data_IF_704524144298
#
_entry.id   IF_704524144298
#
_cell.length_a   1.000
_cell.length_b   1.000
_cell.length_c   1.000
_cell.angle_alpha   90.00
_cell.angle_beta   90.00
_cell.angle_gamma   90.00
#
_symmetry.space_group_name_H-M   'P 1'
#
loop_
_entity.id
_entity.type
_entity.pdbx_description
1 polymer ?
#
# COMPACT_ATOMS: atom_id res chain seq x y z
N UNK A 1 47.51 -6.21 -49.53
CA UNK A 1 46.72 -5.56 -48.76
C UNK A 1 47.59 -4.25 -48.09
N UNK A 2 48.94 -4.74 -47.49
CA UNK A 2 49.46 -3.82 -47.08
C UNK A 2 50.21 -2.69 -47.55
N UNK A 3 50.62 -2.80 -48.70
CA UNK A 3 51.53 -2.13 -49.64
C UNK A 3 50.43 -1.90 -50.10
N UNK A 4 48.74 -2.00 -50.71
CA UNK A 4 48.35 -0.84 -51.45
C UNK A 4 48.00 0.32 -50.03
N UNK A 5 47.68 -0.19 -49.17
CA UNK A 5 47.67 1.11 -47.67
C UNK A 5 48.46 1.67 -48.08
N UNK A 6 50.10 1.20 -47.27
CA UNK A 6 51.12 2.39 -48.02
C UNK A 6 50.94 2.97 -48.82
N UNK A 7 50.71 3.01 -50.21
CA UNK A 7 50.92 3.51 -51.18
C UNK A 7 49.89 5.06 -50.94
N UNK A 8 48.54 4.41 -50.22
CA UNK A 8 47.29 5.11 -50.29
C UNK A 8 47.58 6.74 -49.46
N UNK A 9 48.22 5.92 -48.25
CA UNK A 9 48.56 6.95 -47.19
C UNK A 9 49.69 7.77 -47.87
N UNK A 10 50.96 7.79 -48.20
CA UNK A 10 52.01 8.17 -49.03
C UNK A 10 51.67 9.19 -50.18
N UNK A 11 50.24 8.86 -50.70
CA UNK A 11 49.73 10.18 -52.04
C UNK A 11 49.16 10.60 -50.91
N UNK A 12 48.45 11.03 -49.94
CA UNK A 12 47.26 12.01 -49.25
C UNK A 12 48.07 13.50 -48.27
N UNK A 13 48.28 14.69 -48.87
CA UNK A 13 48.34 16.06 -47.59
C UNK A 13 47.92 15.49 -46.33
N UNK A 14 48.88 16.31 -45.83
CA UNK A 14 48.62 16.11 -44.23
C UNK A 14 47.01 16.98 -44.02
N UNK A 15 46.64 17.34 -44.59
CA UNK A 15 44.98 18.21 -44.38
C UNK A 15 43.84 16.50 -44.61
N UNK A 16 44.14 16.28 -45.50
CA UNK A 16 43.49 14.69 -45.87
C UNK A 16 43.63 13.65 -45.04
N UNK A 17 45.02 13.51 -44.07
CA UNK A 17 44.77 12.87 -43.18
C UNK A 17 44.26 13.00 -41.71
N UNK A 18 44.07 14.31 -41.85
CA UNK A 18 43.17 15.42 -40.72
C UNK A 18 41.57 14.86 -40.81
N UNK A 19 41.43 15.32 -42.04
CA UNK A 19 39.91 15.03 -42.27
C UNK A 19 39.60 13.65 -42.04
N UNK A 20 40.40 12.09 -42.90
CA UNK A 20 39.98 11.65 -42.26
C UNK A 20 40.06 10.67 -40.99
N UNK A 21 40.82 10.91 -40.21
CA UNK A 21 40.82 10.72 -38.81
C UNK A 21 39.75 11.36 -38.12
N UNK A 22 39.63 12.96 -38.37
CA UNK A 22 38.29 13.03 -38.07
C UNK A 22 37.03 12.48 -38.33
N UNK A 23 36.88 12.28 -39.84
CA UNK A 23 35.56 11.30 -40.03
C UNK A 23 35.76 9.55 -39.48
N UNK A 24 37.06 9.31 -38.87
CA UNK A 24 36.80 7.74 -38.53
C UNK A 24 36.12 7.91 -37.35
N UNK A 25 37.12 8.75 -36.14
CA UNK A 25 36.74 9.39 -34.82
C UNK A 25 35.24 10.06 -34.87
N UNK A 26 34.76 10.79 -35.29
CA UNK A 26 33.23 11.00 -35.67
C UNK A 26 32.17 9.64 -36.03
N UNK A 27 32.44 8.59 -36.60
CA UNK A 27 31.90 7.36 -36.84
C UNK A 27 32.00 6.74 -36.04
N UNK A 28 32.93 6.25 -35.53
CA UNK A 28 33.27 5.54 -33.78
C UNK A 28 32.55 5.89 -32.74
N UNK A 29 32.68 7.39 -32.73
CA UNK A 29 31.86 7.93 -31.94
C UNK A 29 29.97 7.96 -31.86
N UNK A 30 29.49 8.21 -32.74
CA UNK A 30 28.37 7.66 -33.06
C UNK A 30 27.86 6.69 -32.88
N UNK A 31 28.83 5.54 -33.53
CA UNK A 31 28.56 3.84 -33.49
C UNK A 31 28.92 3.37 -31.90
N UNK A 32 29.46 3.85 -31.37
CA UNK A 32 29.59 3.75 -29.66
C UNK A 32 28.64 4.83 -29.07
N UNK A 33 27.80 5.33 -28.95
CA UNK A 33 26.61 6.09 -28.67
C UNK A 33 25.74 5.09 -29.23
N UNK A 34 25.19 5.01 -30.30
CA UNK A 34 24.28 4.06 -30.90
C UNK A 34 24.22 2.80 -30.18
N UNK A 35 25.44 2.32 -30.13
CA UNK A 35 25.76 0.88 -29.15
C UNK A 35 25.52 1.12 -27.56
N UNK A 36 26.26 1.87 -27.15
CA UNK A 36 25.62 2.12 -25.66
C UNK A 36 24.08 2.39 -25.46
N UNK A 37 23.06 3.38 -26.44
CA UNK A 37 21.65 3.49 -26.25
C UNK A 37 21.28 1.81 -26.26
N UNK A 38 21.28 1.39 -27.48
CA UNK A 38 20.88 0.01 -27.46
C UNK A 38 21.33 -0.80 -26.35
N UNK A 39 22.32 -0.98 -25.64
CA UNK A 39 22.50 -1.94 -24.34
C UNK A 39 21.48 -1.05 -23.24
N UNK A 40 21.57 0.65 -23.21
CA UNK A 40 20.87 0.87 -21.96
C UNK A 40 19.74 0.62 -22.21
N UNK A 41 18.93 0.57 -23.24
CA UNK A 41 17.35 0.20 -23.50
C UNK A 41 17.07 -1.51 -23.77
N UNK A 42 18.14 -2.12 -23.50
CA UNK A 42 18.05 -3.76 -23.30
C UNK A 42 18.09 -4.40 -24.97
N UNK A 43 18.71 -3.72 -25.80
CA UNK A 43 18.63 -4.48 -26.81
C UNK A 43 17.92 -3.74 -28.03
N UNK A 44 18.01 -4.25 -29.04
CA UNK A 44 17.78 -3.40 -30.68
C UNK A 44 16.19 -3.86 -30.41
N UNK A 45 15.58 -4.52 -29.94
CA UNK A 45 13.97 -4.79 -30.24
C UNK A 45 13.30 -3.68 -29.33
N UNK A 46 13.86 -3.29 -28.14
CA UNK A 46 13.53 -2.34 -27.31
C UNK A 46 13.48 -0.99 -27.95
N UNK A 47 14.97 -0.78 -28.73
CA UNK A 47 14.86 0.39 -29.37
C UNK A 47 13.93 0.46 -30.79
N UNK A 48 13.29 -0.41 -30.94
CA UNK A 48 12.12 -0.39 -31.81
C UNK A 48 10.81 -0.02 -31.10
N UNK A 49 10.40 -0.32 -30.00
CA UNK A 49 9.46 -0.24 -29.28
C UNK A 49 9.42 1.53 -28.41
N UNK A 50 10.56 1.81 -28.19
CA UNK A 50 11.05 2.90 -27.67
C UNK A 50 11.01 4.33 -29.09
N UNK A 51 11.06 4.23 -30.31
CA UNK A 51 11.54 4.74 -31.53
C UNK A 51 9.71 4.84 -31.87
N UNK A 52 8.77 3.53 -31.68
CA UNK A 52 7.30 3.61 -32.31
C UNK A 52 6.80 4.82 -31.19
N UNK A 53 7.11 4.72 -29.76
CA UNK A 53 6.76 5.69 -28.60
C UNK A 53 6.62 6.81 -28.71
N UNK A 54 7.99 7.18 -29.25
CA UNK A 54 8.12 8.52 -29.14
C UNK A 54 7.91 9.10 -30.33
N UNK A 55 7.66 8.44 -31.37
CA UNK A 55 6.95 8.87 -32.77
C UNK A 55 5.14 9.44 -32.61
N UNK A 56 4.85 8.23 -31.83
CA UNK A 56 3.02 8.41 -31.13
C UNK A 56 3.48 9.77 -30.38
N UNK A 57 4.27 10.14 -29.52
CA UNK A 57 3.94 11.17 -28.34
C UNK A 57 4.07 12.60 -29.57
N UNK A 58 5.22 12.71 -30.71
CA UNK A 58 5.11 13.49 -31.08
C UNK A 58 4.20 13.87 -32.38
N UNK A 59 3.33 12.73 -32.79
CA UNK A 59 2.77 13.17 -33.46
C UNK A 59 1.16 13.40 -33.04
N UNK A 60 0.93 12.71 -31.34
CA UNK A 60 -0.26 13.63 -30.81
C UNK A 60 0.20 15.09 -30.63
N UNK A 61 1.34 15.45 -29.95
CA UNK A 61 1.90 16.89 -29.23
C UNK A 61 1.92 17.45 -30.78
N UNK A 62 1.87 17.12 -32.02
CA UNK A 62 2.32 18.20 -33.16
C UNK A 62 0.87 18.29 -34.04
N UNK A 63 0.11 17.12 -33.93
CA UNK A 63 -0.62 16.85 -34.86
C UNK A 63 -1.73 17.05 -34.58
N UNK A 64 -2.24 16.90 -33.22
CA UNK A 64 -3.59 17.08 -32.89
C UNK A 64 -4.69 18.35 -32.43
N UNK A 65 -5.76 18.75 -33.15
CA UNK A 65 -6.33 20.22 -33.26
C UNK A 65 -6.66 20.81 -31.78
N UNK A 66 -6.55 20.37 -30.65
CA UNK A 66 -6.87 20.40 -29.35
C UNK A 66 -5.38 20.85 -28.26
N UNK A 67 -5.91 21.39 -27.31
CA UNK A 67 -4.76 21.39 -26.43
C UNK A 67 -4.35 19.97 -25.87
N UNK A 68 -3.51 19.37 -25.81
CA UNK A 68 -2.62 17.99 -25.15
C UNK A 68 -1.83 18.31 -24.33
N UNK A 69 -2.39 18.21 -22.90
CA UNK A 69 -1.66 17.91 -21.88
C UNK A 69 -0.55 16.73 -22.18
N UNK A 70 0.86 16.70 -22.57
CA UNK A 70 2.05 15.93 -22.76
C UNK A 70 1.75 15.16 -21.42
N UNK A 71 2.14 15.72 -19.93
CA UNK A 71 1.94 14.36 -19.07
C UNK A 71 0.94 13.24 -19.03
N UNK A 72 -0.15 14.36 -18.97
CA UNK A 72 -1.44 13.55 -18.86
C UNK A 72 -1.80 12.39 -19.93
N UNK A 73 -0.90 12.48 -21.08
CA UNK A 73 -0.96 11.88 -22.29
C UNK A 73 -0.04 10.24 -22.17
N UNK A 74 1.50 10.72 -21.68
CA UNK A 74 2.81 9.84 -20.94
C UNK A 74 2.01 9.22 -20.21
N UNK A 75 1.07 9.65 -18.67
CA UNK A 75 0.89 8.38 -17.94
C UNK A 75 -0.27 7.47 -18.45
N UNK A 76 -0.95 7.93 -18.81
CA UNK A 76 -2.36 7.85 -19.58
C UNK A 76 -1.78 6.16 -20.45
N UNK A 77 -0.73 6.24 -21.26
CA UNK A 77 0.54 5.70 -21.62
C UNK A 77 1.00 4.33 -20.79
N UNK A 78 1.48 4.74 -20.11
CA UNK A 78 2.05 3.95 -19.37
C UNK A 78 1.14 3.25 -18.26
N UNK A 79 0.19 3.81 -17.45
CA UNK A 79 -0.56 3.35 -17.33
C UNK A 79 -1.16 1.67 -18.26
N UNK A 80 -1.74 2.44 -19.49
CA UNK A 80 -2.33 1.21 -20.32
C UNK A 80 -0.86 0.44 -20.76
N UNK A 81 0.13 0.27 -20.30
CA UNK A 81 0.65 -0.68 -20.99
C UNK A 81 0.84 -1.19 -19.65
N UNK A 82 0.67 -1.27 -18.80
CA UNK A 82 0.35 -2.07 -16.97
C UNK A 82 -0.35 -2.85 -17.56
N UNK A 83 -1.77 -2.08 -17.27
CA UNK A 83 -3.22 -2.74 -17.41
C UNK A 83 -3.19 -3.91 -18.53
N UNK A 84 -2.47 -3.68 -19.89
CA UNK A 84 -2.64 -4.79 -20.52
C UNK A 84 -1.76 -5.92 -20.75
N UNK A 85 -0.90 -6.22 -18.69
CA UNK A 85 -0.77 -7.43 -18.55
C UNK A 85 -1.80 -8.08 -18.24
N UNK A 86 -3.56 -7.87 -17.63
CA UNK A 86 -4.51 -8.32 -17.35
C UNK A 86 -4.43 -8.90 -15.73
N UNK A 87 -3.42 -7.98 -15.39
CA UNK A 87 -3.83 -8.67 -13.48
C UNK A 87 -3.59 -7.19 -12.87
N UNK A 88 -4.98 -7.51 -12.22
CA UNK A 88 -5.64 -5.86 -11.72
C UNK A 88 -4.74 -5.81 -10.26
N UNK A 89 -3.80 -6.40 -9.90
CA UNK A 89 -2.63 -6.13 -8.67
C UNK A 89 -1.28 -5.28 -9.39
N UNK A 90 -1.21 -5.56 -10.46
CA UNK A 90 -0.31 -4.19 -11.07
C UNK A 90 -0.58 -3.29 -11.68
N UNK A 91 0.18 -2.25 -11.61
CA UNK A 91 -0.73 -0.97 -11.69
C UNK A 91 0.55 0.15 -11.85
N UNK A 92 0.31 1.23 -12.58
CA UNK A 92 1.06 2.34 -12.60
C UNK A 92 0.62 3.99 -11.67
N UNK A 93 1.30 4.12 -10.78
CA UNK A 93 1.05 5.82 -10.19
C UNK A 93 2.29 6.70 -10.93
N UNK A 94 1.20 8.01 -11.22
CA UNK A 94 2.13 9.15 -11.29
C UNK A 94 2.54 9.23 -10.33
N UNK A 95 3.67 10.77 -10.01
CA UNK A 95 4.45 10.77 -8.77
C UNK A 95 3.64 11.18 -8.07
N UNK A 96 2.23 11.41 -7.68
CA UNK A 96 1.79 12.32 -6.89
C UNK A 96 0.65 11.15 -6.27
N UNK A 97 0.24 9.77 -6.97
CA UNK A 97 -0.40 8.87 -5.88
C UNK A 97 0.44 7.96 -5.80
N UNK A 98 2.20 7.83 -6.33
CA UNK A 98 3.34 6.91 -5.07
C UNK A 98 3.17 7.89 -4.08
N UNK A 99 3.36 9.37 -3.97
CA UNK A 99 3.21 10.00 -2.67
C UNK A 99 2.24 9.41 -1.93
N UNK A 100 1.19 9.25 -2.36
CA UNK A 100 -0.39 8.83 -1.42
C UNK A 100 0.10 7.50 -1.23
N UNK A 101 0.39 6.71 -1.86
CA UNK A 101 1.17 5.44 -1.58
C UNK A 101 1.67 5.22 -0.61
N UNK A 102 2.86 5.89 -0.38
CA UNK A 102 3.96 5.75 0.66
C UNK A 102 3.28 6.55 1.88
N UNK A 103 2.55 7.58 1.66
CA UNK A 103 1.88 7.84 3.15
C UNK A 103 0.82 6.67 3.55
N UNK A 104 0.08 6.18 2.73
CA UNK A 104 -0.50 4.95 2.87
C UNK A 104 0.17 3.92 3.59
N UNK A 105 1.17 3.47 3.33
CA UNK A 105 1.88 2.12 3.73
C UNK A 105 2.79 2.33 4.77
N UNK A 106 2.99 3.56 5.01
CA UNK A 106 3.50 4.05 6.37
C UNK A 106 2.57 4.43 7.19
N UNK A 107 1.04 3.91 7.21
CA UNK A 107 0.24 4.25 8.30
C UNK A 107 -0.15 6.04 8.55
N UNK A 108 0.21 6.65 7.63
CA UNK A 108 -0.23 8.17 8.06
C UNK A 108 -0.81 8.57 6.69
N UNK A 109 -1.37 9.78 7.79
CA UNK A 109 -2.17 10.64 6.49
C UNK A 109 -2.11 11.94 6.69
N UNK A 110 -2.36 12.88 5.57
CA UNK A 110 -2.18 14.42 5.75
C UNK A 110 -3.65 14.78 6.47
N UNK A 111 -3.35 15.32 7.63
CA UNK A 111 -4.88 15.85 8.91
C UNK A 111 -4.46 16.67 9.37
N UNK A 112 -4.99 17.31 10.21
CA UNK A 112 -5.12 18.12 11.20
C UNK A 112 -5.18 17.48 12.54
N UNK A 113 -5.93 15.68 12.68
CA UNK A 113 -5.63 15.30 14.04
C UNK A 113 -7.37 15.07 14.44
N UNK A 114 -7.93 15.72 14.03
CA UNK A 114 -9.82 14.96 14.80
C UNK A 114 -10.76 14.37 13.87
N UNK A 115 -11.22 13.48 14.61
CA UNK A 115 -12.52 12.93 14.42
C UNK A 115 -13.62 13.76 14.35
N UNK A 116 -15.03 13.26 13.55
CA UNK A 116 -15.64 14.09 13.42
C UNK A 116 -16.85 13.08 13.30
N UNK A 117 -17.91 13.36 14.08
CA UNK A 117 -19.46 12.95 13.99
C UNK A 117 -20.44 14.05 13.16
N UNK A 118 -21.18 13.68 12.82
CA UNK A 118 -22.48 14.34 12.67
C UNK A 118 -23.45 14.13 14.08
N UNK A 119 -24.02 15.43 14.52
CA UNK A 119 -25.19 15.17 15.74
C UNK A 119 -26.25 15.24 15.44
N UNK A 120 -27.77 14.60 16.37
CA UNK A 120 -28.99 14.76 15.37
C UNK A 120 -29.54 16.05 14.96
N UNK A 121 -28.87 17.16 14.86
CA UNK A 121 -29.03 19.05 14.39
C UNK A 121 -28.17 18.87 13.26
N UNK A 122 -27.54 17.86 12.50
CA UNK A 122 -26.91 18.12 11.65
C UNK A 122 -25.63 18.96 11.77
N UNK A 123 -25.12 19.13 13.04
CA UNK A 123 -23.56 19.92 13.05
C UNK A 123 -22.51 18.83 13.08
N UNK A 124 -21.66 19.11 12.92
CA UNK A 124 -20.64 18.93 13.01
C UNK A 124 -19.59 18.61 13.95
N UNK A 125 -19.23 17.90 14.79
CA UNK A 125 -18.97 17.86 16.36
C UNK A 125 -17.44 17.47 16.21
N UNK A 126 -16.37 17.41 16.98
CA UNK A 126 -15.16 16.84 16.91
C UNK A 126 -15.77 15.74 18.07
N UNK A 127 -15.71 14.40 17.86
CA UNK A 127 -15.67 13.49 18.46
C UNK A 127 -14.09 13.27 19.24
N UNK A 128 -13.45 13.26 18.92
CA UNK A 128 -11.69 13.01 19.12
C UNK A 128 -11.08 14.38 18.79
N UNK A 129 -9.96 14.13 19.39
CA UNK A 129 -8.61 15.14 18.78
C UNK A 129 -7.37 13.78 19.30
N UNK A 130 -6.59 13.59 18.40
CA UNK A 130 -5.50 12.82 18.61
C UNK A 130 -4.04 14.14 19.51
N UNK A 131 -3.46 12.89 19.98
CA UNK A 131 -2.72 13.65 21.36
C UNK A 131 -1.45 13.87 19.71
N UNK A 132 -0.77 15.34 20.21
CA UNK A 132 0.34 15.75 19.72
C UNK A 132 0.03 16.26 18.14
N UNK A 133 -1.31 16.05 17.66
CA UNK A 133 -1.28 16.86 16.86
C UNK A 133 -1.87 18.51 16.19
N UNK A 134 -2.14 18.65 14.89
CA UNK A 134 -1.92 20.55 15.10
C UNK A 134 -3.15 20.81 15.76
N UNK A 135 -4.67 20.19 15.81
CA UNK A 135 -5.37 20.22 16.25
C UNK A 135 -5.35 20.42 17.90
N UNK A 136 -4.83 19.51 18.32
CA UNK A 136 -4.36 19.55 19.70
C UNK A 136 -3.49 20.94 20.55
N UNK A 137 -2.42 20.59 19.38
CA UNK A 137 -1.71 22.08 19.86
C UNK A 137 -2.18 23.36 19.25
N UNK A 138 -3.47 23.75 18.76
CA UNK A 138 -4.13 24.41 18.71
C UNK A 138 -5.11 24.72 19.81
N UNK A 139 -5.52 23.88 20.54
CA UNK A 139 -6.26 23.82 21.97
C UNK A 139 -7.43 23.33 21.43
N UNK A 140 -7.64 23.01 20.60
CA UNK A 140 -9.15 22.38 20.25
C UNK A 140 -9.64 20.95 21.19
N UNK A 141 -10.88 20.54 21.38
CA UNK A 141 -11.11 19.71 22.09
C UNK A 141 -12.43 18.63 21.57
N UNK A 142 -12.69 17.95 22.17
CA UNK A 142 -13.52 16.93 21.49
C UNK A 142 -14.98 18.16 22.29
N UNK A 143 -16.05 17.76 22.03
CA UNK A 143 -17.28 18.42 22.32
C UNK A 143 -17.18 19.74 21.11
N UNK A 144 -16.34 20.06 20.47
CA UNK A 144 -16.34 21.40 19.52
C UNK A 144 -17.07 21.14 18.69
N UNK A 145 -18.42 22.22 18.32
CA UNK A 145 -19.21 22.06 17.36
C UNK A 145 -18.63 22.94 16.13
N UNK A 146 -17.73 22.35 14.94
CA UNK A 146 -17.54 23.27 13.93
C UNK A 146 -18.49 23.88 13.00
N UNK A 147 -18.13 24.84 12.68
CA UNK A 147 -19.24 26.03 12.17
C UNK A 147 -18.45 26.67 11.43
N UNK A 148 -17.07 26.74 10.76
CA UNK A 148 -16.56 28.06 9.20
C UNK A 148 -15.33 27.28 9.52
N UNK A 149 -14.42 26.81 8.04
CA UNK A 149 -13.74 26.82 7.58
C UNK A 149 -13.18 28.75 6.93
N UNK A 150 -12.11 29.17 7.24
CA UNK A 150 -11.42 29.97 6.81
C UNK A 150 -13.06 31.21 6.42
N UNK A 151 -13.35 31.45 7.84
CA UNK A 151 -14.58 32.30 7.58
C UNK A 151 -15.97 31.56 6.79
N UNK A 152 -15.92 30.64 5.74
CA UNK A 152 -16.99 29.90 5.46
C UNK A 152 -17.65 29.22 6.23
N UNK A 153 -18.83 28.93 6.44
CA UNK A 153 -20.11 28.26 7.28
C UNK A 153 -19.69 26.89 6.42
N UNK A 154 -19.62 26.32 7.07
CA UNK A 154 -19.89 24.60 7.06
C UNK A 154 -20.99 23.43 7.18
N UNK A 155 -22.19 24.44 7.91
CA UNK A 155 -23.42 23.97 7.96
C UNK A 155 -23.97 23.65 7.14
N UNK A 156 -24.76 22.34 7.51
CA UNK A 156 -24.95 21.13 6.00
C UNK A 156 -24.07 20.48 5.31
N UNK A 157 -22.74 20.49 5.81
CA UNK A 157 -21.59 19.74 5.20
C UNK A 157 -21.43 18.28 5.77
N UNK A 158 -21.72 17.26 4.77
CA UNK A 158 -20.91 16.38 5.61
C UNK A 158 -19.55 15.77 6.44
N UNK A 159 -19.37 15.21 7.10
CA UNK A 159 -18.07 14.96 7.85
C UNK A 159 -16.82 14.68 6.77
N UNK A 160 -17.28 13.74 5.53
CA UNK A 160 -16.77 13.72 4.08
C UNK A 160 -15.85 14.64 3.72
N UNK A 161 -17.18 15.45 3.42
CA UNK A 161 -17.28 17.21 2.84
C UNK A 161 -15.82 17.88 3.29
N UNK A 162 -16.14 18.11 4.24
CA UNK A 162 -15.24 19.02 5.39
C UNK A 162 -13.80 18.41 5.64
N UNK A 163 -13.56 17.56 5.66
CA UNK A 163 -12.44 16.45 5.38
C UNK A 163 -11.67 16.78 4.41
N UNK A 164 -12.67 16.30 3.03
CA UNK A 164 -11.73 16.76 1.58
C UNK A 164 -11.24 18.08 0.88
N UNK A 165 -12.35 19.48 2.10
CA UNK A 165 -12.01 20.60 1.96
C UNK A 165 -10.81 20.55 3.00
N UNK A 166 -10.37 20.06 3.56
CA UNK A 166 -9.02 20.36 4.58
C UNK A 166 -7.95 19.71 4.42
N UNK A 167 -8.44 18.66 3.48
CA UNK A 167 -7.71 17.84 2.93
C UNK A 167 -6.89 18.99 1.36
N UNK A 168 -7.70 20.22 0.99
CA UNK A 168 -7.03 20.84 0.27
C UNK A 168 -6.69 21.83 0.42
N UNK A 169 -6.35 22.45 1.77
CA UNK A 169 -5.66 23.66 2.35
C UNK A 169 -4.47 22.99 1.88
N UNK A 170 -3.83 24.18 1.80
CA UNK A 170 -2.47 24.76 1.73
C UNK A 170 -1.94 25.83 3.25
N UNK A 171 -1.05 25.10 3.36
CA UNK A 171 -0.48 25.77 4.84
C UNK A 171 -1.40 26.18 5.89
N UNK A 172 -1.62 27.41 6.97
CA UNK A 172 -2.53 27.36 7.69
C UNK A 172 -3.46 28.26 7.66
N UNK A 173 -4.71 27.33 8.08
CA UNK A 173 -6.01 28.01 7.81
C UNK A 173 -7.06 28.05 9.44
N UNK A 174 -8.02 28.82 9.25
CA UNK A 174 -8.94 28.72 10.78
C UNK A 174 -9.98 27.67 10.84
N UNK A 175 -10.49 27.56 11.64
CA UNK A 175 -11.38 26.43 12.20
C UNK A 175 -12.24 27.36 12.86
N UNK A 176 -13.21 27.76 12.89
CA UNK A 176 -14.32 28.23 13.67
C UNK A 176 -14.92 27.37 14.45
N UNK A 177 -15.06 27.47 15.76
CA UNK A 177 -16.22 26.07 16.55
C UNK A 177 -16.74 26.89 17.82
N UNK A 178 -17.71 26.28 17.96
CA UNK A 178 -18.31 26.62 19.10
C UNK A 178 -17.70 25.48 20.16
N UNK A 179 -18.03 26.39 21.70
CA UNK A 179 -17.42 25.23 22.26
C UNK A 179 -18.87 24.85 23.09
N UNK A 180 -18.95 23.92 24.23
CA UNK A 180 -20.49 23.23 24.87
C UNK A 180 -20.91 24.58 25.00
N UNK A 181 -20.52 25.35 25.77
CA UNK A 181 -20.79 26.95 26.80
C UNK A 181 -21.68 27.64 25.22
N UNK A 182 -21.50 27.26 24.20
CA UNK A 182 -22.20 28.09 22.91
C UNK A 182 -20.77 29.70 22.66
N UNK A 183 -19.67 29.53 23.06
CA UNK A 183 -19.08 30.54 22.68
C UNK A 183 -17.93 29.76 21.46
N UNK A 184 -18.45 31.30 20.37
CA UNK A 184 -17.40 31.31 19.18
C UNK A 184 -15.83 31.65 19.25
N UNK A 185 -14.71 30.19 19.41
CA UNK A 185 -14.01 30.44 19.02
C UNK A 185 -12.86 29.60 17.63
N UNK A 186 -12.10 30.48 17.31
CA UNK A 186 -10.70 30.71 16.39
C UNK A 186 -9.95 29.76 16.44
N UNK A 187 -9.54 28.53 15.71
CA UNK A 187 -8.18 27.51 16.17
C UNK A 187 -7.78 27.65 14.70
N UNK A 188 -6.59 28.24 14.47
CA UNK A 188 -5.75 28.49 13.72
C UNK A 188 -4.57 26.85 13.76
N UNK A 189 -4.95 26.39 12.04
CA UNK A 189 -4.03 24.65 12.31
C UNK A 189 -3.55 25.22 10.78
N UNK A 190 -3.00 24.02 10.87
CA UNK A 190 -1.78 23.57 9.22
C UNK A 190 -1.80 22.28 9.50
N UNK A 191 -1.92 21.45 8.35
CA UNK A 191 -2.14 19.63 8.66
C UNK A 191 -0.67 19.34 8.41
N UNK A 192 -0.43 18.14 8.86
CA UNK A 192 0.82 17.43 9.21
C UNK A 192 0.59 16.09 8.79
N UNK A 193 1.68 15.28 8.52
CA UNK A 193 2.01 13.77 8.60
C UNK A 193 1.50 13.33 9.83
N UNK A 194 0.16 12.21 9.96
CA UNK A 194 0.14 11.87 11.47
C UNK A 194 0.06 10.35 11.17
N UNK A 195 0.74 9.88 12.22
CA UNK A 195 0.51 8.26 12.50
C UNK A 195 -1.40 7.91 12.81
N UNK A 196 -1.63 6.65 11.86
CA UNK A 196 -2.89 5.94 12.03
C UNK A 196 -2.54 4.28 12.35
N UNK A 197 -2.85 3.97 13.82
CA UNK A 197 -2.48 2.99 14.31
C UNK A 197 -3.18 2.15 13.45
N UNK A 198 -2.90 0.81 12.66
CA UNK A 198 -3.35 -0.13 11.94
C UNK A 198 -4.00 -0.94 12.95
N UNK A 199 -4.07 -1.44 14.29
CA UNK A 199 -4.36 -1.78 15.23
C UNK A 199 -4.91 -1.68 16.43
N UNK A 200 -6.55 -2.14 16.89
CA UNK A 200 -6.79 -2.05 17.89
C UNK A 200 -7.12 -2.90 18.67
N UNK A 201 -7.21 -2.93 20.27
CA UNK A 201 -7.33 -4.41 21.00
C UNK A 201 -8.18 -3.76 21.98
N UNK A 202 -9.14 -4.71 22.65
CA UNK A 202 -9.69 -4.66 24.16
C UNK A 202 -9.75 -6.34 24.53
N UNK A 203 -9.93 -5.91 25.54
CA UNK A 203 -10.39 -7.51 26.54
C UNK A 203 -11.89 -7.52 26.31
N UNK A 204 -11.74 -9.03 25.84
CA UNK A 204 -13.48 -8.76 25.85
C UNK A 204 -14.39 -9.19 27.08
N UNK A 205 -15.52 -9.65 27.57
CA UNK A 205 -16.35 -10.55 28.36
C UNK A 205 -15.66 -12.30 28.15
N UNK A 206 -15.19 -12.77 29.09
CA UNK A 206 -14.69 -14.08 29.03
C UNK A 206 -13.41 -14.53 29.10
N UNK A 207 -12.55 -13.61 29.35
CA UNK A 207 -10.99 -13.09 29.39
C UNK A 207 -10.81 -13.57 27.74
N UNK A 208 -11.36 -12.88 26.39
CA UNK A 208 -11.23 -13.02 25.31
C UNK A 208 -10.11 -11.61 25.03
N UNK A 209 -9.73 -12.18 24.68
CA UNK A 209 -8.37 -10.75 23.82
C UNK A 209 -8.94 -10.62 22.37
N UNK A 210 -9.23 -9.39 21.94
CA UNK A 210 -9.76 -9.15 20.49
C UNK A 210 -8.98 -8.10 19.89
N UNK A 211 -8.31 -8.48 18.75
CA UNK A 211 -6.94 -7.96 18.10
C UNK A 211 -7.75 -8.12 16.83
N UNK A 212 -8.10 -6.65 16.35
CA UNK A 212 -8.28 -5.99 15.10
C UNK A 212 -6.61 -5.44 14.44
N UNK A 213 -6.67 -5.88 12.98
CA UNK A 213 -5.67 -5.44 12.26
C UNK A 213 -6.34 -4.95 10.60
N UNK A 214 -6.13 -3.62 10.93
CA UNK A 214 -6.67 -2.83 9.89
C UNK A 214 -6.01 -3.36 8.24
N UNK A 215 -4.92 -3.25 8.64
CA UNK A 215 -3.78 -3.64 7.14
C UNK A 215 -2.26 -4.50 7.90
N UNK A 216 -1.74 -5.13 7.16
CA UNK A 216 -0.23 -5.27 7.53
C UNK A 216 0.93 -4.37 7.30
N UNK A 217 0.92 -2.94 7.33
CA UNK A 217 1.72 -1.57 6.64
C UNK A 217 2.61 -1.37 7.72
N UNK A 218 3.11 -0.22 7.36
CA UNK A 218 4.20 -0.36 8.50
C UNK A 218 4.08 -0.41 10.16
N UNK A 219 4.97 -0.53 10.70
CA UNK A 219 4.67 -0.88 12.07
C UNK A 219 3.80 -1.69 12.69
N UNK A 220 2.72 -2.62 11.88
CA UNK A 220 1.88 -3.53 11.92
C UNK A 220 2.29 -4.52 13.07
N UNK A 221 3.12 -5.53 12.71
CA UNK A 221 3.96 -6.33 13.62
C UNK A 221 4.09 -5.43 14.95
N UNK A 222 4.99 -3.99 15.42
CA UNK A 222 4.79 -3.61 16.42
C UNK A 222 3.80 -3.45 17.30
N UNK A 223 2.60 -2.97 16.88
CA UNK A 223 1.53 -2.73 17.49
C UNK A 223 0.50 -3.65 17.36
N UNK A 224 0.41 -4.87 17.13
CA UNK A 224 0.00 -6.07 17.04
C UNK A 224 0.78 -6.47 18.47
N UNK A 225 2.07 -6.63 18.38
CA UNK A 225 2.44 -7.82 19.45
C UNK A 225 2.67 -7.18 20.86
N UNK A 226 2.56 -5.59 20.97
CA UNK A 226 1.98 -4.33 21.94
C UNK A 226 0.61 -4.89 22.42
N UNK A 227 -0.51 -5.26 21.64
CA UNK A 227 -1.66 -5.43 22.06
C UNK A 227 -1.54 -7.18 22.26
N UNK A 228 -1.02 -7.81 21.66
CA UNK A 228 -1.10 -8.78 22.46
C UNK A 228 -0.67 -9.32 24.20
N UNK A 229 1.01 -8.63 23.96
CA UNK A 229 1.66 -8.77 25.32
C UNK A 229 0.82 -8.25 26.93
N UNK A 230 0.01 -6.77 25.79
CA UNK A 230 -1.04 -6.26 26.84
C UNK A 230 -2.22 -7.05 27.28
N UNK A 231 -2.79 -7.31 26.46
CA UNK A 231 -3.98 -8.84 26.85
C UNK A 231 -3.52 -9.97 27.79
N UNK A 232 -2.31 -10.77 27.42
CA UNK A 232 -1.91 -11.57 27.94
C UNK A 232 -1.93 -11.24 29.54
N UNK A 233 -0.61 -9.98 29.55
CA UNK A 233 -0.76 -8.99 30.95
C UNK A 233 -2.24 -9.49 31.49
N UNK A 234 -3.23 -9.25 31.27
CA UNK A 234 -4.16 -8.69 31.61
C UNK A 234 -5.30 -9.72 31.86
N UNK A 235 -4.16 -11.24 31.56
CA UNK A 235 -4.92 -12.54 31.61
C UNK A 235 -6.14 -13.55 31.07
N UNK A 236 -5.53 -13.04 29.35
CA UNK A 236 -6.47 -13.10 27.86
C UNK A 236 -6.32 -14.98 28.14
N UNK A 237 -7.21 -15.45 27.95
CA UNK A 237 -7.75 -17.10 27.74
C UNK A 237 -7.80 -17.26 26.16
N UNK A 238 -7.83 -16.44 25.57
CA UNK A 238 -7.82 -16.86 23.84
C UNK A 238 -8.02 -15.41 23.52
N UNK A 239 -7.73 -15.67 22.14
CA UNK A 239 -7.45 -14.80 21.46
C UNK A 239 -7.96 -14.50 19.99
N UNK A 240 -9.23 -13.26 19.58
CA UNK A 240 -9.93 -13.32 18.38
C UNK A 240 -9.42 -12.16 17.39
N UNK A 241 -8.32 -12.86 16.25
CA UNK A 241 -7.71 -11.79 15.41
C UNK A 241 -9.09 -11.05 14.27
N UNK A 242 -9.14 -10.20 14.25
CA UNK A 242 -10.47 -9.72 12.72
C UNK A 242 -9.41 -8.80 12.24
N UNK A 243 -9.42 -9.65 10.84
CA UNK A 243 -8.84 -8.86 9.68
C UNK A 243 -10.26 -8.83 8.83
N UNK A 244 -10.84 -8.71 8.70
CA UNK A 244 -12.10 -8.16 7.95
C UNK A 244 -11.74 -6.63 7.40
N UNK A 245 -12.18 -7.09 5.87
CA UNK A 245 -11.89 -5.62 5.22
C UNK A 245 -10.61 -5.39 5.49
N UNK A 246 -9.51 -5.75 5.91
CA UNK A 246 -7.79 -6.25 5.68
C UNK A 246 -7.37 -6.25 4.16
N UNK A 247 -6.67 -5.81 3.20
CA UNK A 247 -6.45 -5.38 2.30
C UNK A 247 -4.85 -6.91 1.96
N UNK A 248 -4.40 -6.52 2.98
CA UNK A 248 -2.83 -7.00 3.41
C UNK A 248 -1.81 -6.20 3.46
N UNK A 249 -0.84 -5.89 3.02
CA UNK A 249 0.43 -5.18 3.73
C UNK A 249 1.82 -6.04 3.27
N UNK A 250 2.45 -5.50 4.19
CA UNK A 250 4.11 -6.30 3.38
C UNK A 250 4.45 -7.49 4.19
N UNK A 251 4.69 -8.45 3.55
CA UNK A 251 5.28 -9.47 4.08
C UNK A 251 6.14 -9.53 5.13
N UNK A 252 6.91 -8.51 5.40
CA UNK A 252 7.74 -8.63 6.80
C UNK A 252 6.98 -8.58 8.00
N UNK A 253 5.99 -7.68 7.91
CA UNK A 253 4.90 -7.59 9.55
C UNK A 253 4.35 -8.51 9.36
N UNK A 254 3.82 -9.51 8.31
CA UNK A 254 3.06 -10.60 8.63
C UNK A 254 3.54 -11.66 9.19
N UNK A 255 5.17 -11.67 8.59
CA UNK A 255 5.67 -13.19 9.15
C UNK A 255 6.50 -12.72 10.42
N UNK A 256 6.94 -11.67 10.91
CA UNK A 256 7.05 -10.96 12.34
C UNK A 256 5.85 -11.79 12.96
N UNK A 257 4.61 -10.79 13.11
CA UNK A 257 3.22 -11.65 13.73
C UNK A 257 3.53 -12.98 13.62
N UNK A 258 3.37 -13.73 12.29
CA UNK A 258 3.23 -15.36 12.33
C UNK A 258 3.95 -15.96 13.27
N UNK A 259 5.63 -15.46 13.29
CA UNK A 259 6.37 -16.04 14.00
C UNK A 259 6.23 -16.05 15.58
N UNK A 260 5.86 -14.95 16.17
CA UNK A 260 5.10 -14.07 17.70
C UNK A 260 4.01 -15.36 17.92
N UNK A 261 3.10 -16.02 16.78
CA UNK A 261 2.16 -16.97 17.29
C UNK A 261 2.15 -18.30 16.73
N UNK A 262 2.96 -18.49 16.42
CA UNK A 262 3.37 -20.19 15.64
C UNK A 262 4.46 -20.87 16.17
N UNK A 263 4.57 -21.96 16.32
CA UNK A 263 5.73 -22.93 16.88
C UNK A 263 6.53 -22.92 15.20
N UNK A 264 8.22 -23.47 15.88
CA UNK A 264 8.88 -23.58 14.74
C UNK A 264 8.25 -24.25 13.38
N UNK A 265 8.45 -23.80 12.16
CA UNK A 265 8.26 -24.10 11.15
C UNK A 265 8.13 -22.72 9.79
N UNK A 266 8.04 -23.67 8.68
CA UNK A 266 7.58 -22.51 7.31
C UNK A 266 6.29 -21.72 7.46
N UNK A 267 6.49 -20.42 7.72
CA UNK A 267 5.47 -19.89 7.57
C UNK A 267 5.23 -18.63 6.64
N UNK A 268 6.31 -18.67 5.90
CA UNK A 268 6.01 -18.06 4.28
C UNK A 268 6.70 -18.59 3.21
N UNK A 269 6.33 -19.29 1.69
CA UNK A 269 6.80 -19.46 0.49
C UNK A 269 6.51 -18.17 -0.14
N UNK A 270 7.20 -17.81 -1.22
CA UNK A 270 7.15 -17.34 -1.80
C UNK A 270 8.08 -17.93 -3.12
N UNK A 271 7.38 -18.20 -4.68
CA UNK A 271 7.96 -17.92 -5.73
C UNK A 271 8.13 -17.15 -7.03
N UNK A 272 9.84 -17.09 -7.09
CA UNK A 272 9.49 -15.81 -8.05
C UNK A 272 9.21 -16.57 -9.44
N UNK A 273 9.08 -15.51 -10.85
CA UNK A 273 9.41 -15.87 -12.37
C UNK A 273 10.31 -16.82 -13.10
N UNK A 274 11.30 -17.53 -12.03
CA UNK A 274 11.65 -18.55 -12.57
C UNK A 274 11.77 -20.05 -11.75
N UNK A 275 10.75 -20.18 -10.69
CA UNK A 275 10.25 -21.02 -10.15
C UNK A 275 11.26 -21.53 -9.18
N UNK A 276 11.81 -20.34 -8.66
CA UNK A 276 12.94 -20.30 -7.18
C UNK A 276 11.96 -20.18 -6.28
N UNK A 277 11.69 -21.11 -4.98
CA UNK A 277 11.27 -20.84 -3.82
C UNK A 277 12.45 -20.13 -3.02
N UNK A 278 11.30 -19.33 -2.13
CA UNK A 278 12.64 -18.58 -1.04
C UNK A 278 11.33 -18.81 0.32
N UNK A 279 11.84 -19.68 1.43
CA UNK A 279 11.00 -20.07 2.60
C UNK A 279 11.61 -18.85 3.70
N UNK A 280 10.49 -18.63 4.64
CA UNK A 280 10.85 -17.72 5.60
C UNK A 280 10.20 -18.71 6.52
N UNK A 281 10.72 -18.92 7.71
CA UNK A 281 10.50 -19.90 8.98
C UNK A 281 10.37 -19.23 10.15
N UNK A 282 9.63 -19.51 11.03
CA UNK A 282 9.39 -19.23 12.56
C UNK A 282 10.92 -19.82 13.45
N UNK A 283 10.36 -19.50 14.49
CA UNK A 283 10.95 -20.25 16.05
C UNK A 283 10.32 -20.59 16.46
N UNK A 284 10.75 -21.31 17.66
CA UNK A 284 9.92 -22.02 18.64
C UNK A 284 9.63 -21.22 19.89
N UNK A 285 9.73 -19.73 20.46
CA UNK A 285 9.19 -18.79 20.94
C UNK A 285 7.56 -18.24 20.61
N UNK A 286 6.51 -19.37 20.87
CA UNK A 286 5.30 -18.56 20.70
C UNK A 286 4.09 -18.79 21.49
N UNK A 287 3.16 -17.86 21.59
CA UNK A 287 1.87 -17.79 22.30
C UNK A 287 0.99 -18.94 22.30
N UNK A 288 0.66 -19.50 23.21
CA UNK A 288 0.40 -20.90 23.22
C UNK A 288 -1.09 -20.72 24.15
N UNK A 289 -1.96 -20.18 23.10
CA UNK A 289 -3.53 -19.64 23.51
C UNK A 289 -4.32 -20.13 22.67
N UNK A 290 -5.32 -20.54 22.04
CA UNK A 290 -6.37 -20.76 21.53
C UNK A 290 -6.85 -19.28 20.78
N UNK A 291 -6.90 -19.63 19.17
CA UNK A 291 -7.44 -18.27 18.82
C UNK A 291 -8.34 -18.79 17.67
N UNK A 292 -8.68 -17.47 17.13
CA UNK A 292 -9.99 -17.35 16.24
C UNK A 292 -9.58 -16.38 15.36
N UNK A 293 -9.29 -16.47 13.99
CA UNK A 293 -9.53 -15.28 12.95
C UNK A 293 -10.73 -15.00 12.13
N UNK A 294 -10.74 -14.31 12.32
CA UNK A 294 -12.34 -13.46 11.66
C UNK A 294 -11.71 -13.01 9.99
N UNK A 295 -12.48 -13.29 9.35
CA UNK A 295 -12.39 -13.02 7.62
C UNK A 295 -13.47 -12.86 7.30
N UNK A 296 -13.60 -12.08 5.71
CA UNK A 296 -14.78 -11.53 4.74
C UNK A 296 -13.92 -11.29 3.32
N UNK A 297 -15.07 -11.54 2.19
CA UNK A 297 -15.00 -11.34 0.77
C UNK A 297 -14.05 -9.76 0.74
N UNK A 298 -13.65 -8.86 1.50
CA UNK A 298 -12.59 -8.15 1.49
C UNK A 298 -11.29 -8.43 2.33
N UNK A 299 -11.22 -9.81 3.11
CA UNK A 299 -9.76 -9.79 3.44
C UNK A 299 -8.82 -10.22 2.32
N UNK A 300 -7.77 -9.88 1.98
CA UNK A 300 -6.84 -10.26 0.77
C UNK A 300 -5.54 -10.23 0.84
N UNK A 301 -4.55 -11.04 0.38
CA UNK A 301 -2.98 -10.76 0.40
C UNK A 301 -2.61 -11.36 1.83
N UNK A 302 -2.03 -10.73 2.23
CA UNK A 302 -1.28 -11.06 3.83
C UNK A 302 -1.93 -11.33 4.90
N UNK A 303 -3.59 -10.54 4.54
CA UNK A 303 -4.51 -10.81 5.76
C UNK A 303 -5.24 -12.58 5.29
N UNK A 304 -5.16 -12.87 4.12
CA UNK A 304 -5.55 -14.28 3.81
C UNK A 304 -4.22 -15.00 4.32
N UNK A 305 -3.01 -15.28 3.94
CA UNK A 305 -2.09 -15.64 4.36
C UNK A 305 -2.11 -15.72 5.98
N UNK A 306 -2.15 -14.79 6.77
CA UNK A 306 -2.36 -14.93 8.00
C UNK A 306 -3.14 -15.79 8.53
N UNK A 307 -4.58 -15.60 8.30
CA UNK A 307 -5.96 -16.75 8.67
C UNK A 307 -5.16 -18.11 8.45
N UNK A 308 -4.79 -18.16 6.80
CA UNK A 308 -4.14 -20.05 6.35
C UNK A 308 -3.47 -20.02 7.16
N UNK A 309 -2.25 -19.64 7.56
CA UNK A 309 -1.17 -20.30 8.19
C UNK A 309 -1.72 -20.15 9.52
N UNK A 310 -2.12 -19.47 10.14
CA UNK A 310 -2.40 -19.84 11.52
C UNK A 310 -3.14 -20.95 11.73
N UNK A 311 -4.72 -21.42 10.61
CA UNK A 311 -5.30 -22.20 10.03
C UNK A 311 -4.46 -23.73 10.01
N UNK A 312 -3.58 -23.76 9.10
CA UNK A 312 -2.72 -24.78 8.78
C UNK A 312 -1.86 -25.14 9.95
N UNK A 313 -1.75 -24.44 10.97
CA UNK A 313 -0.57 -25.62 12.01
C UNK A 313 -1.71 -25.76 13.08
N UNK A 314 -3.11 -25.12 12.71
CA UNK A 314 -4.02 -25.89 13.74
C UNK A 314 -3.87 -24.70 15.11
N UNK A 315 -3.55 -23.71 14.58
CA UNK A 315 -3.48 -22.78 15.73
C UNK A 315 -4.52 -21.89 16.09
N UNK A 316 -5.23 -22.00 15.01
CA UNK A 316 -6.32 -20.77 14.89
C UNK A 316 -7.41 -21.35 13.95
N UNK A 317 -8.86 -21.51 14.27
CA UNK A 317 -10.11 -21.63 13.44
C UNK A 317 -10.45 -20.23 12.83
N UNK A 318 -11.06 -20.30 11.64
CA UNK A 318 -11.53 -19.10 10.87
C UNK A 318 -12.71 -19.24 10.71
N UNK A 319 -13.28 -17.80 10.94
CA UNK A 319 -14.94 -17.61 10.86
C UNK A 319 -15.19 -16.49 10.02
N UNK A 320 -16.34 -16.44 9.25
CA UNK A 320 -16.82 -15.32 8.48
C UNK A 320 -17.23 -16.05 7.40
N UNK A 321 -16.89 -15.14 6.00
CA UNK A 321 -16.94 -14.76 4.78
C UNK A 321 -16.05 -15.29 3.84
N UNK A 322 -15.96 -16.23 2.72
CA UNK A 322 -15.08 -16.75 1.60
C UNK A 322 -14.04 -15.45 1.46
N UNK A 323 -13.21 -15.47 1.33
CA UNK A 323 -12.07 -14.39 1.27
C UNK A 323 -11.63 -14.29 -0.60
N UNK A 324 -11.27 -13.55 -0.85
CA UNK A 324 -10.78 -12.63 -2.12
C UNK A 324 -9.35 -13.92 -2.87
N UNK A 325 -8.75 -14.37 -2.83
CA UNK A 325 -7.96 -15.50 -2.99
C UNK A 325 -6.88 -14.59 -4.00
N UNK A 326 -5.75 -13.80 -3.36
CA UNK A 326 -4.98 -12.84 -4.26
C UNK A 326 -3.18 -13.61 -3.83
N UNK A 327 -3.31 -14.73 -4.62
CA UNK A 327 -1.71 -15.49 -4.64
C UNK A 327 -0.19 -14.55 -4.96
N UNK A 328 -0.24 -13.46 -5.49
CA UNK A 328 0.65 -12.58 -5.69
C UNK A 328 1.01 -11.52 -4.88
N UNK A 329 2.64 -11.23 -4.83
CA UNK A 329 3.09 -10.26 -3.89
C UNK A 329 3.51 -9.41 -5.16
N UNK A 330 3.66 -7.79 -4.86
CA UNK A 330 4.07 -7.04 -5.78
C UNK A 330 5.65 -6.52 -5.22
N UNK A 331 6.05 -5.61 -6.47
CA UNK A 331 7.43 -4.70 -5.60
C UNK A 331 6.61 -3.46 -6.46
N UNK A 332 7.33 -2.11 -5.86
CA UNK A 332 7.15 -0.91 -6.55
C UNK A 332 8.32 0.05 -6.77
N UNK A 333 8.35 0.04 -7.96
CA UNK A 333 9.90 0.54 -8.96
C UNK A 333 9.30 1.79 -9.30
N UNK A 334 10.36 2.78 -8.64
CA UNK A 334 10.15 3.77 -8.89
C UNK A 334 10.87 4.89 -9.88
N UNK A 335 10.58 5.10 -10.76
CA UNK A 335 10.87 5.87 -12.32
C UNK A 335 11.74 7.66 -11.78
N UNK A 336 12.28 7.69 -12.82
CA UNK A 336 13.18 8.90 -12.78
C UNK A 336 12.51 9.82 -12.52
N UNK A 337 11.26 10.28 -12.99
CA UNK A 337 10.40 11.28 -12.89
C UNK A 337 9.82 11.21 -11.23
N UNK A 338 10.18 10.44 -10.51
CA UNK A 338 9.19 10.08 -9.22
C UNK A 338 7.79 9.30 -9.42
N UNK A 339 7.22 8.81 -10.48
CA UNK A 339 5.92 8.17 -11.17
C UNK A 339 6.59 6.90 -10.45
N UNK A 340 6.01 5.66 -10.28
CA UNK A 340 5.95 4.07 -10.06
C UNK A 340 4.85 3.35 -10.55
N UNK A 341 5.96 2.06 -10.50
CA UNK A 341 5.17 0.57 -10.99
C UNK A 341 5.07 -0.34 -10.00
N UNK A 342 4.04 -0.67 -9.49
CA UNK A 342 3.42 -1.50 -8.81
C UNK A 342 3.28 -3.02 -9.57
N UNK A 343 4.05 -3.77 -9.48
CA UNK A 343 3.62 -5.02 -10.11
C UNK A 343 3.98 -5.95 -9.58
N UNK A 344 3.41 -7.13 -9.97
CA UNK A 344 3.40 -8.87 -9.43
C UNK A 344 4.41 -8.94 -9.80
N UNK A 345 5.54 -9.52 -8.98
CA UNK A 345 6.87 -10.02 -9.59
C UNK A 345 6.89 -11.69 -8.52
N UNK A 346 6.22 -12.34 -7.57
CA UNK A 346 6.30 -13.40 -7.37
C UNK A 346 4.98 -13.79 -6.75
N UNK A 347 4.58 -15.00 -6.78
CA UNK A 347 3.61 -16.00 -6.24
C UNK A 347 3.86 -16.18 -4.65
N UNK A 348 2.99 -16.36 -3.88
CA UNK A 348 2.92 -17.09 -2.72
C UNK A 348 2.56 -18.00 -2.42
N UNK A 349 2.83 -18.82 -1.72
CA UNK A 349 1.77 -20.68 -1.65
C UNK A 349 1.96 -20.45 0.02
N UNK A 350 0.83 -21.23 0.74
CA UNK A 350 0.75 -21.84 2.13
C UNK A 350 2.11 -22.96 2.41
N UNK A 351 1.86 -22.82 3.79
CA UNK A 351 3.11 -24.12 3.90
C UNK A 351 3.28 -25.22 3.12
N UNK A 352 1.83 -25.71 2.84
CA UNK A 352 1.83 -27.11 1.96
C UNK A 352 1.53 -26.80 0.68
N UNK A 353 2.39 -25.22 0.08
CA UNK A 353 2.38 -25.01 -1.19
C UNK A 353 0.89 -24.94 -1.63
N UNK A 354 0.11 -24.22 -1.30
CA UNK A 354 -1.16 -24.10 -2.08
C UNK A 354 -1.20 -22.90 -2.63
N UNK A 355 -1.79 -22.64 -3.78
CA UNK A 355 -1.83 -21.16 -4.26
C UNK A 355 -3.26 -20.90 -3.38
N UNK A 356 -4.05 -19.19 -3.41
CA UNK A 356 -4.88 -19.39 -3.01
C UNK A 356 -5.49 -18.55 -3.92
N UNK A 357 -4.78 -18.13 -4.70
CA UNK A 357 -5.54 -17.45 -5.88
C UNK A 357 -6.14 -18.81 -6.99
N UNK A 358 -5.38 -19.72 -6.71
CA UNK A 358 -6.03 -21.40 -7.88
C UNK A 358 -7.30 -21.65 -7.28
N UNK A 359 -7.22 -21.86 -5.75
CA UNK A 359 -8.74 -21.91 -4.96
C UNK A 359 -9.72 -21.53 -4.67
N UNK A 360 -9.58 -19.39 -5.19
CA UNK A 360 -10.06 -19.01 -5.41
C UNK A 360 -10.32 -18.36 -3.75
N UNK A 361 -9.44 -18.51 -2.88
CA UNK A 361 -8.90 -17.53 -1.77
C UNK A 361 -9.44 -18.53 -0.30
N UNK A 362 -9.84 -18.65 0.79
CA UNK A 362 -10.11 -19.08 2.06
C UNK A 362 -11.43 -19.53 2.09
N UNK A 363 -11.78 -20.40 2.32
CA UNK A 363 -13.56 -20.77 2.75
C UNK A 363 -13.06 -21.31 4.21
N UNK A 364 -13.47 -20.24 5.34
CA UNK A 364 -13.84 -20.42 6.38
C UNK A 364 -14.55 -21.62 7.25
N UNK A 365 -14.15 -22.17 7.93
CA UNK A 365 -13.98 -23.21 9.30
C UNK A 365 -15.84 -23.44 9.43
N UNK A 366 -16.18 -21.83 9.57
CA UNK A 366 -17.61 -21.38 10.29
C UNK A 366 -17.81 -20.52 9.64
N UNK A 367 -18.40 -20.80 8.30
CA UNK A 367 -19.29 -19.84 7.67
C UNK A 367 -20.21 -19.34 7.96
N UNK A 368 -19.89 -18.19 7.70
CA UNK A 368 -21.36 -16.97 8.44
C UNK A 368 -21.51 -15.12 8.30
N UNK A 369 -22.40 -15.24 7.58
CA UNK A 369 -22.37 -13.23 7.16
C UNK A 369 -22.25 -12.51 8.43
N UNK A 370 -21.51 -11.29 8.45
CA UNK A 370 -21.78 -10.61 9.87
C UNK A 370 -23.05 -10.59 10.40
N UNK A 371 -24.09 -10.37 9.48
CA UNK A 371 -25.29 -9.89 9.96
C UNK A 371 -25.70 -8.64 11.15
N UNK A 372 -26.70 -8.04 11.40
CA UNK A 372 -27.13 -6.72 12.30
C UNK A 372 -26.02 -7.41 13.79
N UNK A 373 -25.94 -7.92 14.05
CA UNK A 373 -25.07 -8.02 16.09
C UNK A 373 -23.85 -8.58 15.67
N UNK A 374 -23.17 -8.81 14.66
CA UNK A 374 -21.96 -9.02 14.47
C UNK A 374 -21.57 -10.85 14.85
N UNK A 375 -22.62 -11.47 14.01
CA UNK A 375 -22.81 -13.04 14.03
C UNK A 375 -21.55 -13.47 14.48
N UNK A 376 -20.15 -13.01 13.35
CA UNK A 376 -19.26 -13.71 13.07
C UNK A 376 -18.33 -13.68 14.72
N UNK A 377 -18.81 -12.30 15.09
CA UNK A 377 -17.96 -12.59 16.55
C UNK A 377 -18.25 -13.12 17.35
N UNK A 378 -19.30 -13.20 17.91
CA UNK A 378 -20.57 -14.50 18.78
C UNK A 378 -20.22 -15.68 18.33
N UNK A 379 -20.31 -15.77 17.18
CA UNK A 379 -19.51 -17.40 17.00
C UNK A 379 -17.69 -17.62 17.82
N UNK A 380 -17.04 -16.65 17.24
CA UNK A 380 -15.65 -16.78 17.52
C UNK A 380 -15.65 -17.18 19.06
N UNK A 381 -16.45 -16.21 19.96
CA UNK A 381 -16.80 -15.75 21.06
C UNK A 381 -17.11 -17.17 22.09
N UNK A 382 -17.98 -17.85 20.89
CA UNK A 382 -18.83 -19.16 21.30
C UNK A 382 -17.60 -20.44 21.46
N UNK A 383 -17.26 -20.25 20.01
CA UNK A 383 -15.70 -21.28 19.78
C UNK A 383 -14.88 -21.50 20.85
N UNK A 384 -14.19 -20.09 20.85
CA UNK A 384 -12.60 -20.53 21.99
C UNK A 384 -13.37 -20.58 23.67
N UNK A 385 -14.77 -20.30 24.13
CA UNK A 385 -15.36 -20.61 25.00
C UNK A 385 -15.20 -22.46 25.22
N UNK A 386 -15.63 -23.02 23.94
CA UNK A 386 -16.02 -24.16 24.20
C UNK A 386 -14.57 -25.22 24.01
N UNK A 387 -13.68 -24.54 23.82
CA UNK A 387 -12.32 -25.21 23.47
C UNK A 387 -11.70 -24.81 25.55
N UNK A 388 -12.26 -24.38 26.25
CA UNK A 388 -11.96 -24.77 27.28
C UNK A 388 -11.96 -25.51 28.46
#
# INVERSE_FOLDING_TARGET
MKEKWNKFWAKQTTYDHVLLSCSITMLATVVILLGGITIAVGGFHNLTYLTKYVQMLSIVEHTYIGDADMETVTDAGFSAMVDSLGDRWSYYMTPEEYEQYKDHSANTYSGIGITLQTDENGNLVVLDVLEDSPAEQAGMTPGLVLTALNGKSVEGKTTQELGEAIRSMEGEFVLTAKTPEGESKDFTVQRASLYSNPVSYQMLEGNLGYIRIKNFDDKCDEEAEKALDDLIAQGAEGLIFDVRDNGGGYVTELTKLLDRLLPEGEIFVSVNGKGKESVTTSDADCVDLPMVVLVNGNTYSAAEYFAETLHYYGAAATVGEPTTGKGRSQITLVLADGSAVHISSRRYLTPDRVDLSEIGGIVPDITLEKGEDDAQLAAAKEFLLTQR
#
